data_IF_688814495968
#
_entry.id   IF_688814495968
#
_cell.length_a   1.000
_cell.length_b   1.000
_cell.length_c   1.000
_cell.angle_alpha   90.00
_cell.angle_beta   90.00
_cell.angle_gamma   90.00
#
_symmetry.space_group_name_H-M   'P 1'
#
loop_
_entity.id
_entity.type
_entity.pdbx_description
1 polymer ?
#
# COMPACT_ATOMS: atom_id res chain seq x y z
N UNK A 1 4.28 13.12 16.27
CA UNK A 1 4.75 14.00 15.56
C UNK A 1 4.96 14.76 16.50
N UNK A 2 3.78 15.82 16.98
CA UNK A 2 3.87 16.70 18.49
C UNK A 2 4.64 16.45 19.25
N UNK A 3 4.08 15.27 19.61
CA UNK A 3 4.84 14.48 21.06
C UNK A 3 6.58 14.47 20.93
N UNK A 4 7.37 14.24 19.92
CA UNK A 4 8.45 14.39 19.55
C UNK A 4 8.86 15.34 19.38
N UNK A 5 8.67 16.70 18.92
CA UNK A 5 8.38 17.86 19.17
C UNK A 5 8.52 18.33 20.48
N UNK A 6 7.69 18.42 21.04
CA UNK A 6 7.52 18.38 23.19
C UNK A 6 8.80 18.02 23.46
N UNK A 7 9.29 16.64 23.02
CA UNK A 7 9.91 16.04 24.04
C UNK A 7 11.36 16.02 23.85
N UNK A 8 11.58 16.92 22.09
CA UNK A 8 13.05 16.65 22.17
C UNK A 8 13.44 18.30 21.48
N UNK A 9 12.40 19.40 21.53
CA UNK A 9 12.63 20.73 20.80
C UNK A 9 13.03 20.79 19.50
N UNK A 10 12.79 19.68 18.92
CA UNK A 10 13.12 19.25 17.34
C UNK A 10 12.00 19.70 16.51
N UNK A 11 11.74 20.45 15.66
CA UNK A 11 10.62 20.96 14.58
C UNK A 11 10.61 19.98 13.82
N UNK A 12 9.92 19.24 13.48
CA UNK A 12 9.84 18.53 12.25
C UNK A 12 8.70 19.37 11.00
N UNK A 13 9.29 19.40 9.85
CA UNK A 13 8.57 19.06 8.94
C UNK A 13 8.03 18.27 7.85
N UNK A 14 7.13 17.83 7.93
CA UNK A 14 6.31 16.78 6.96
C UNK A 14 5.97 17.12 5.91
N UNK A 15 6.14 16.14 5.23
CA UNK A 15 5.41 16.09 4.08
C UNK A 15 5.24 14.51 3.51
N UNK A 16 4.15 14.54 3.17
CA UNK A 16 3.31 12.99 2.64
C UNK A 16 3.34 13.05 1.24
N UNK A 17 3.67 12.29 0.36
CA UNK A 17 3.57 11.27 -0.52
C UNK A 17 3.48 9.96 -1.05
N UNK A 18 2.75 9.82 -2.23
CA UNK A 18 2.74 7.98 -2.28
C UNK A 18 4.46 8.03 -2.75
N UNK A 19 4.57 6.29 -2.54
CA UNK A 19 5.65 5.53 -2.49
C UNK A 19 6.77 6.48 -4.18
N UNK A 20 5.96 5.97 -5.37
CA UNK A 20 7.01 6.51 -6.35
C UNK A 20 7.07 8.34 -6.52
N UNK A 21 6.40 9.10 -5.75
CA UNK A 21 6.60 9.92 -5.64
C UNK A 21 8.14 10.09 -5.03
N UNK A 22 7.98 10.35 -3.88
CA UNK A 22 8.82 10.26 -2.81
C UNK A 22 10.39 9.32 -3.87
N UNK A 23 10.75 8.48 -4.63
CA UNK A 23 11.62 7.85 -5.35
C UNK A 23 11.89 8.90 -6.11
N UNK A 24 10.88 9.41 -6.81
CA UNK A 24 11.20 10.44 -7.87
C UNK A 24 11.87 12.03 -7.51
N UNK A 25 11.22 12.20 -5.86
CA UNK A 25 12.07 13.44 -5.44
C UNK A 25 13.12 12.97 -4.75
N UNK A 26 13.39 12.11 -3.85
CA UNK A 26 14.75 11.57 -4.01
C UNK A 26 15.78 11.81 -5.03
N UNK A 27 15.45 10.69 -6.36
CA UNK A 27 16.53 11.35 -7.71
C UNK A 27 16.47 12.68 -7.79
N UNK A 28 15.64 13.64 -7.66
CA UNK A 28 15.54 14.68 -8.32
C UNK A 28 16.53 15.25 -7.08
N UNK A 29 16.80 15.17 -5.96
CA UNK A 29 17.48 16.41 -4.89
C UNK A 29 18.46 15.51 -4.62
N UNK A 30 18.80 14.58 -5.58
CA UNK A 30 20.09 13.47 -4.98
C UNK A 30 21.31 14.56 -4.69
N UNK A 31 21.42 15.27 -5.59
CA UNK A 31 22.57 16.19 -5.30
C UNK A 31 23.22 17.21 -4.46
N UNK A 32 21.42 17.39 -3.87
CA UNK A 32 21.04 18.49 -2.77
C UNK A 32 20.36 18.03 -2.03
N UNK A 33 19.93 17.03 -1.36
CA UNK A 33 18.88 16.33 -0.49
C UNK A 33 18.48 17.38 0.62
N UNK A 34 17.51 17.05 0.49
CA UNK A 34 16.19 18.58 1.20
C UNK A 34 15.69 17.42 2.81
N UNK A 35 15.90 15.91 2.25
CA UNK A 35 14.75 14.84 3.54
C UNK A 35 15.87 14.48 4.31
N UNK A 36 16.13 14.01 5.66
CA UNK A 36 16.40 14.17 6.49
C UNK A 36 16.23 12.24 7.28
N UNK A 37 15.01 11.92 7.12
CA UNK A 37 14.21 10.87 7.17
C UNK A 37 13.27 10.31 6.26
N UNK A 38 12.98 9.09 6.00
CA UNK A 38 11.55 8.97 5.25
C UNK A 38 11.27 7.69 6.26
N UNK A 39 10.03 7.96 6.02
CA UNK A 39 8.63 7.63 7.60
C UNK A 39 7.77 6.84 6.35
N UNK A 40 7.59 5.36 6.67
CA UNK A 40 6.32 4.63 5.86
C UNK A 40 6.69 3.84 4.51
N UNK A 41 6.02 3.76 3.54
CA UNK A 41 5.75 2.83 2.57
C UNK A 41 6.88 1.38 2.35
N UNK A 42 6.45 0.74 1.14
CA UNK A 42 7.11 -0.23 1.53
C UNK A 42 8.64 -0.46 1.21
N UNK A 43 9.61 -1.71 1.79
CA UNK A 43 10.86 -1.83 1.48
C UNK A 43 11.55 -1.94 0.11
N UNK A 44 11.03 -2.07 -1.00
CA UNK A 44 11.02 -1.96 -2.02
C UNK A 44 10.92 -1.07 -2.86
N UNK A 45 10.94 -0.25 -2.20
CA UNK A 45 11.16 1.19 -2.78
C UNK A 45 12.43 1.62 -2.25
N UNK A 46 12.81 1.73 -0.70
CA UNK A 46 14.24 1.96 -0.30
C UNK A 46 15.10 1.15 -0.93
N UNK A 47 14.84 0.12 -1.07
CA UNK A 47 15.94 -1.07 -1.96
C UNK A 47 16.60 -0.33 -2.89
N UNK A 48 15.35 0.27 -4.27
CA UNK A 48 15.49 0.92 -5.32
C UNK A 48 16.47 2.35 -4.65
N UNK A 49 16.06 2.84 -3.89
CA UNK A 49 16.89 4.00 -3.60
C UNK A 49 17.95 4.02 -3.01
N UNK A 50 18.23 3.05 -1.64
CA UNK A 50 19.64 2.30 -1.65
C UNK A 50 20.86 2.15 -2.81
N UNK A 51 20.28 1.53 -4.10
CA UNK A 51 20.81 1.28 -5.20
C UNK A 51 21.22 2.18 -5.86
N UNK A 52 20.69 3.17 -5.77
CA UNK A 52 21.24 4.56 -6.14
C UNK A 52 21.76 5.63 -5.72
N UNK A 53 22.12 5.18 -4.30
CA UNK A 53 22.68 6.00 -3.27
C UNK A 53 21.84 6.88 -3.06
N UNK A 54 20.61 7.20 -2.79
CA UNK A 54 19.71 8.13 -2.47
C UNK A 54 19.67 8.23 -0.65
N UNK A 55 20.03 7.01 -0.61
CA UNK A 55 19.90 7.05 1.45
C UNK A 55 21.22 6.48 2.02
N UNK A 56 21.27 7.01 2.92
CA UNK A 56 22.48 6.77 3.51
C UNK A 56 22.28 5.13 4.81
N UNK A 57 23.15 4.37 5.43
CA UNK A 57 22.91 3.37 6.50
C UNK A 57 22.95 4.13 7.69
N UNK A 58 21.86 4.15 8.35
CA UNK A 58 21.55 3.94 10.03
C UNK A 58 20.65 3.04 10.58
N UNK A 59 21.48 2.47 11.83
CA UNK A 59 20.82 1.85 12.79
C UNK A 59 20.03 2.47 13.94
N UNK A 60 18.67 2.40 14.00
CA UNK A 60 18.14 3.34 15.02
C UNK A 60 18.21 2.51 16.30
N UNK A 61 18.79 3.26 17.24
CA UNK A 61 18.78 3.24 18.68
C UNK A 61 17.69 2.03 19.29
N UNK A 62 17.81 0.81 19.74
CA UNK A 62 17.02 -0.43 20.07
C UNK A 62 16.05 -0.43 19.29
N UNK A 63 16.73 -1.30 17.91
CA UNK A 63 16.23 -2.14 17.12
C UNK A 63 16.58 -3.18 16.75
N UNK A 64 17.41 -3.98 18.41
CA UNK A 64 17.92 -4.84 18.07
C UNK A 64 16.83 -6.20 18.24
N UNK A 65 15.44 -5.83 18.71
CA UNK A 65 14.86 -6.91 18.69
C UNK A 65 14.13 -6.84 17.45
N UNK A 66 13.99 -6.24 16.41
CA UNK A 66 13.31 -6.39 15.06
C UNK A 66 13.88 -7.33 14.55
N UNK A 67 13.51 -8.48 14.14
CA UNK A 67 13.96 -9.60 13.41
C UNK A 67 14.80 -9.10 11.91
N UNK A 68 15.61 -9.93 11.78
CA UNK A 68 16.44 -9.93 10.79
C UNK A 68 16.00 -9.81 9.46
N UNK A 69 14.74 -10.11 9.01
CA UNK A 69 14.14 -10.38 8.01
C UNK A 69 12.95 -9.43 7.81
N UNK A 70 13.06 -8.25 8.83
CA UNK A 70 12.55 -7.27 8.67
C UNK A 70 13.54 -5.79 8.26
N UNK A 71 14.65 -5.83 8.20
CA UNK A 71 15.72 -5.07 8.40
C UNK A 71 16.64 -4.94 7.00
N UNK A 72 17.22 -4.11 6.18
CA UNK A 72 18.34 -4.39 5.72
C UNK A 72 19.51 -4.76 6.16
N UNK A 73 20.26 -5.88 5.96
CA UNK A 73 21.26 -6.11 6.68
C UNK A 73 22.54 -5.20 6.68
N UNK A 74 22.58 -4.02 5.74
CA UNK A 74 23.89 -2.84 5.78
C UNK A 74 23.02 -1.74 6.34
N UNK A 75 21.57 -1.56 6.86
CA UNK A 75 20.98 -0.65 7.47
C UNK A 75 20.69 0.13 7.33
N UNK A 76 20.22 0.25 5.94
CA UNK A 76 19.43 1.63 4.78
C UNK A 76 17.77 1.40 5.38
N UNK A 77 17.60 0.38 5.98
CA UNK A 77 16.32 0.61 6.13
C UNK A 77 15.85 -0.42 7.45
N UNK A 78 15.09 -0.14 8.04
CA UNK A 78 14.45 -0.62 9.22
C UNK A 78 12.91 -0.92 9.02
N UNK A 79 12.05 -2.30 9.34
CA UNK A 79 10.88 -2.07 9.32
C UNK A 79 10.18 -1.78 10.86
N UNK A 80 9.21 -0.90 10.32
CA UNK A 80 8.10 -0.38 11.57
C UNK A 80 6.73 -1.08 11.49
N UNK A 81 6.23 -1.89 10.80
CA UNK A 81 4.88 -2.33 10.98
C UNK A 81 4.96 -3.01 9.30
N UNK A 82 3.98 -4.23 9.52
CA UNK A 82 3.87 -5.13 8.29
C UNK A 82 2.12 -4.70 7.78
N UNK A 83 2.26 -4.73 6.63
CA UNK A 83 1.15 -4.04 6.05
C UNK A 83 0.52 -5.16 4.77
N UNK A 84 -0.46 -6.30 5.41
CA UNK A 84 -0.87 -6.78 4.50
C UNK A 84 -1.81 -6.21 3.42
N UNK A 85 -2.19 -7.28 2.21
CA UNK A 85 -3.05 -6.10 1.41
C UNK A 85 -4.57 -7.18 1.79
N UNK A 86 -5.43 -6.27 2.14
CA UNK A 86 -6.66 -6.66 2.15
C UNK A 86 -8.06 -6.08 1.27
N UNK A 87 -8.94 -6.70 0.58
CA UNK A 87 -10.48 -6.08 0.37
C UNK A 87 -11.04 -5.84 1.31
N UNK A 88 -11.59 -4.62 0.67
CA UNK A 88 -12.85 -3.56 0.96
C UNK A 88 -13.89 -3.41 -0.03
N UNK A 89 -14.89 -3.83 0.98
CA UNK A 89 -16.48 -3.89 -0.40
C UNK A 89 -17.08 -3.09 0.41
N UNK A 90 -17.98 -2.20 -0.22
CA UNK A 90 -19.44 -1.58 -0.01
C UNK A 90 -20.03 -2.46 0.15
N UNK A 91 -20.85 -2.32 1.64
CA UNK A 91 -21.94 -3.35 2.06
C UNK A 91 -23.27 -3.02 1.45
N UNK A 92 -23.73 -2.02 0.92
CA UNK A 92 -24.61 -1.84 -0.14
C UNK A 92 -24.39 -2.26 -0.97
N UNK A 93 -23.71 -1.96 -2.38
CA UNK A 93 -22.98 -2.99 -3.14
C UNK A 93 -23.49 -4.48 -2.96
N UNK A 94 -23.06 -5.34 -2.14
CA UNK A 94 -22.81 -6.50 -2.23
C UNK A 94 -24.64 -7.12 -1.64
N UNK A 95 -25.53 -6.20 -0.81
CA UNK A 95 -27.09 -6.49 -0.72
C UNK A 95 -27.90 -6.05 -2.05
N UNK A 96 -27.48 -5.14 -2.68
CA UNK A 96 -27.91 -4.40 -3.87
C UNK A 96 -27.73 -5.56 -5.16
N UNK A 97 -26.33 -6.23 -4.86
CA UNK A 97 -25.86 -7.21 -6.37
C UNK A 97 -26.61 -8.69 -5.40
N UNK A 98 -26.98 -9.37 -4.20
CA UNK A 98 -26.84 -10.29 -3.55
C UNK A 98 -25.60 -11.03 -3.46
N UNK A 99 -24.64 -9.86 -3.35
CA UNK A 99 -23.58 -10.87 -3.06
C UNK A 99 -22.60 -11.08 -1.88
N UNK A 100 -21.72 -12.29 -1.50
CA UNK A 100 -20.95 -12.20 -0.48
C UNK A 100 -19.86 -11.88 -0.66
N UNK A 101 -18.97 -10.78 0.55
CA UNK A 101 -17.66 -10.10 0.35
C UNK A 101 -16.88 -11.21 -0.33
N UNK A 102 -16.26 -10.42 -1.18
CA UNK A 102 -15.19 -11.73 -1.86
C UNK A 102 -14.10 -12.09 -1.15
N UNK A 103 -13.85 -13.14 -1.19
CA UNK A 103 -12.78 -13.84 -0.74
C UNK A 103 -11.71 -14.90 -1.93
N UNK A 104 -11.95 -14.52 -2.93
CA UNK A 104 -10.78 -14.77 -4.34
C UNK A 104 -10.43 -13.63 -5.06
N UNK A 105 -9.01 -13.61 -5.13
CA UNK A 105 -8.80 -12.99 -6.37
C UNK A 105 -9.88 -12.48 -7.86
N UNK A 106 -10.33 -13.97 -8.25
CA UNK A 106 -11.35 -14.30 -8.76
C UNK A 106 -12.63 -13.67 -9.19
N UNK A 107 -13.20 -13.10 -7.75
CA UNK A 107 -14.30 -12.88 -7.35
C UNK A 107 -14.25 -11.50 -8.23
N UNK A 108 -13.41 -10.87 -8.05
CA UNK A 108 -13.41 -9.23 -8.47
C UNK A 108 -13.10 -9.17 -10.21
N UNK A 109 -13.71 -10.64 -11.09
CA UNK A 109 -13.33 -10.83 -12.14
C UNK A 109 -15.06 -10.84 -12.99
N UNK A 110 -16.04 -11.03 -11.62
CA UNK A 110 -17.16 -11.10 -12.03
C UNK A 110 -17.92 -9.34 -12.84
N UNK A 111 -19.04 -10.17 -13.70
CA UNK A 111 -19.81 -8.98 -13.88
C UNK A 111 -20.15 -7.95 -13.15
N UNK A 112 -20.66 -8.22 -12.01
CA UNK A 112 -21.43 -6.86 -11.12
C UNK A 112 -20.83 -6.29 -10.30
N UNK A 113 -18.85 -6.27 -10.90
CA UNK A 113 -17.63 -5.18 -10.44
C UNK A 113 -17.33 -4.62 -11.62
N UNK A 114 -18.41 -4.90 -12.83
CA UNK A 114 -17.81 -3.76 -14.06
C UNK A 114 -17.54 -2.40 -13.51
N UNK A 115 -16.67 -1.91 -14.08
CA UNK A 115 -16.97 -0.33 -13.56
C UNK A 115 -16.59 0.18 -12.15
N UNK A 116 -17.07 -1.03 -11.10
CA UNK A 116 -17.25 -0.85 -9.82
C UNK A 116 -15.55 -0.57 -9.15
N UNK A 117 -14.78 -1.02 -9.87
CA UNK A 117 -13.31 -1.03 -9.10
C UNK A 117 -12.43 0.30 -8.74
N UNK A 118 -12.01 0.58 -7.85
CA UNK A 118 -11.20 1.72 -8.03
C UNK A 118 -9.64 1.72 -6.88
N UNK A 119 -8.54 1.59 -7.82
CA UNK A 119 -7.53 0.36 -7.70
C UNK A 119 -6.21 1.64 -7.64
N UNK A 120 -5.32 1.19 -6.50
CA UNK A 120 -3.87 2.16 -6.93
C UNK A 120 -3.39 1.46 -8.37
N UNK A 121 -2.90 2.73 -8.97
CA UNK A 121 -1.41 2.81 -10.25
C UNK A 121 -0.56 2.72 -9.45
N UNK A 122 0.35 1.42 -9.99
CA UNK A 122 1.72 1.09 -9.71
C UNK A 122 2.97 1.54 -10.32
N UNK A 123 2.53 2.81 -10.90
CA UNK A 123 3.54 3.62 -11.44
C UNK A 123 3.75 4.30 -10.05
N UNK A 124 2.72 4.63 -9.07
CA UNK A 124 2.67 6.03 -7.85
C UNK A 124 2.85 5.14 -6.39
N UNK A 125 1.87 4.06 -6.70
CA UNK A 125 1.22 3.52 -5.25
C UNK A 125 2.60 1.99 -4.94
N UNK A 126 3.12 1.99 -3.49
CA UNK A 126 3.58 0.72 -3.10
C UNK A 126 2.22 0.16 -2.87
N UNK A 127 1.07 0.07 -2.15
CA UNK A 127 -0.23 -0.59 -2.25
C UNK A 127 -0.40 -1.11 -3.79
N UNK A 128 -0.18 -0.80 -4.84
CA UNK A 128 -0.53 -0.95 -6.24
C UNK A 128 0.73 -2.53 -6.29
N UNK A 129 1.89 -1.74 -6.25
CA UNK A 129 3.25 -2.40 -6.26
C UNK A 129 3.11 -4.08 -5.51
N UNK A 130 2.55 -4.00 -4.27
CA UNK A 130 2.29 -5.08 -3.68
C UNK A 130 0.84 -6.27 -4.04
N UNK A 131 0.20 -5.32 -4.63
CA UNK A 131 -1.23 -6.60 -5.27
C UNK A 131 -0.27 -7.13 -6.53
N UNK A 132 0.98 -6.21 -7.14
CA UNK A 132 1.57 -6.81 -8.38
C UNK A 132 2.21 -7.82 -7.69
N UNK A 133 2.88 -7.97 -6.71
CA UNK A 133 3.75 -9.00 -6.55
C UNK A 133 3.28 -10.55 -5.52
N UNK A 134 1.48 -10.15 -4.84
CA UNK A 134 0.22 -10.98 -4.52
C UNK A 134 0.13 -11.60 -5.78
N UNK A 135 -0.94 -11.01 -6.91
CA UNK A 135 -1.13 -11.74 -7.89
C UNK A 135 0.42 -12.96 -8.74
N UNK A 136 1.59 -11.93 -8.67
CA UNK A 136 2.95 -12.78 -9.16
C UNK A 136 3.07 -13.82 -8.83
N UNK A 137 2.78 -13.91 -7.42
CA UNK A 137 3.28 -15.22 -6.40
C UNK A 137 2.07 -16.13 -6.72
N UNK A 138 0.61 -15.52 -6.30
CA UNK A 138 -0.56 -16.96 -7.31
C UNK A 138 -0.72 -17.17 -8.42
N UNK A 139 -0.48 -16.52 -9.16
CA UNK A 139 -1.06 -16.91 -10.62
C UNK A 139 0.55 -17.06 -11.42
N UNK A 140 1.73 -16.66 -10.94
CA UNK A 140 2.79 -16.87 -11.63
C UNK A 140 2.98 -15.66 -12.36
N UNK A 141 4.35 -15.05 -13.05
CA UNK A 141 4.44 -13.73 -14.00
C UNK A 141 2.83 -13.49 -14.71
N UNK A 142 3.35 -14.37 -16.16
CA UNK A 142 1.91 -14.74 -16.68
C UNK A 142 0.87 -14.48 -16.55
N UNK A 143 0.36 -15.45 -15.50
CA UNK A 143 -0.96 -15.54 -15.14
C UNK A 143 -1.44 -14.16 -14.69
N UNK A 144 -0.40 -13.64 -13.88
CA UNK A 144 -0.96 -12.23 -13.39
C UNK A 144 -0.96 -11.09 -13.78
N UNK A 145 -0.49 -11.28 -15.29
CA UNK A 145 -0.68 -10.07 -16.90
C UNK A 145 -2.23 -9.99 -17.18
N UNK A 146 -2.24 -11.82 -17.17
CA UNK A 146 -3.39 -12.09 -17.82
C UNK A 146 -4.41 -11.52 -16.85
N UNK A 147 -4.44 -12.33 -15.71
CA UNK A 147 -5.60 -11.79 -14.42
C UNK A 147 -5.61 -10.19 -14.64
N UNK A 148 -4.46 -9.58 -14.57
CA UNK A 148 -4.82 -7.78 -14.64
C UNK A 148 -5.65 -7.56 -15.58
N UNK A 149 -5.28 -7.64 -17.03
CA UNK A 149 -5.84 -7.57 -18.43
C UNK A 149 -7.42 -7.86 -18.43
N UNK A 150 -7.49 -8.94 -17.87
CA UNK A 150 -9.23 -9.02 -16.86
C UNK A 150 -9.79 -8.24 -15.96
N UNK A 151 -9.02 -7.77 -15.15
CA UNK A 151 -9.33 -7.21 -13.77
C UNK A 151 -9.76 -5.74 -14.58
N UNK A 152 -8.45 -5.21 -15.35
CA UNK A 152 -8.55 -3.51 -15.66
C UNK A 152 -10.12 -3.45 -16.59
N UNK A 153 -10.88 -4.50 -17.07
CA UNK A 153 -12.34 -4.26 -17.58
C UNK A 153 -13.11 -3.75 -16.44
N UNK A 154 -13.19 -4.50 -15.39
CA UNK A 154 -13.86 -3.70 -13.92
C UNK A 154 -13.76 -2.66 -13.40
N UNK A 155 -12.45 -1.78 -13.61
CA UNK A 155 -11.62 -0.89 -13.09
C UNK A 155 -12.41 0.44 -13.65
N UNK A 156 -12.75 1.34 -12.84
CA UNK A 156 -13.44 3.11 -13.17
C UNK A 156 -12.32 3.19 -13.18
N UNK A 157 -11.51 3.33 -12.15
CA UNK A 157 -10.30 4.54 -11.88
C UNK A 157 -8.99 3.87 -11.33
N UNK A 158 -7.81 4.29 -11.96
CA UNK A 158 -6.29 4.35 -11.20
C UNK A 158 -6.43 5.43 -10.45
N UNK A 159 -5.78 5.30 -9.34
CA UNK A 159 -5.35 6.44 -8.54
C UNK A 159 -3.81 6.91 -7.91
N UNK A 160 -3.35 8.01 -7.88
CA UNK A 160 -2.42 7.74 -7.48
C UNK A 160 -1.39 7.34 -5.65
N UNK A 161 -2.77 7.89 -5.03
CA UNK A 161 -2.24 7.32 -3.58
C UNK A 161 -3.32 5.56 -3.50
N UNK A 162 -2.27 5.01 -2.50
CA UNK A 162 -2.89 3.49 -2.43
C UNK A 162 -3.96 3.47 -1.23
N UNK A 163 -4.21 4.98 -0.47
CA UNK A 163 -5.20 5.09 0.54
C UNK A 163 -6.55 5.45 0.43
N UNK A 164 -6.55 5.89 -0.99
CA UNK A 164 -8.03 6.79 -1.11
C UNK A 164 -8.66 6.08 -1.58
N UNK A 165 -8.17 4.81 -2.31
CA UNK A 165 -9.71 3.73 -2.58
C UNK A 165 -10.47 3.48 -1.41
N UNK A 166 -9.94 3.07 -0.37
CA UNK A 166 -10.36 2.69 0.60
C UNK A 166 -11.91 3.48 1.34
N UNK A 167 -11.25 4.97 1.16
CA UNK A 167 -12.53 5.83 1.23
C UNK A 167 -13.56 5.75 0.38
N UNK A 168 -12.97 6.02 -1.20
CA UNK A 168 -14.11 5.74 -2.49
C UNK A 168 -15.16 4.95 -1.61
N UNK A 169 -14.64 3.41 -1.40
CA UNK A 169 -15.35 2.31 -1.15
C UNK A 169 -16.33 2.61 -0.10
N UNK A 170 -16.05 3.50 1.18
CA UNK A 170 -16.65 3.93 2.13
C UNK A 170 -17.98 4.79 1.84
N UNK A 171 -17.53 5.74 0.51
CA UNK A 171 -18.38 6.34 0.06
C UNK A 171 -19.63 6.00 -0.48
N UNK A 172 -19.41 5.01 -1.01
CA UNK A 172 -20.40 3.93 -2.19
C UNK A 172 -20.03 4.66 -3.30
N UNK A 173 -18.80 5.33 -3.77
CA UNK A 173 -18.69 5.88 -5.20
C UNK A 173 -17.80 4.42 -5.61
N UNK A 174 -17.69 3.38 -4.80
CA UNK A 174 -17.12 2.27 -5.47
C UNK A 174 -17.49 1.08 -4.68
N UNK A 175 -17.74 0.07 -5.73
CA UNK A 175 -17.75 -1.28 -4.94
C UNK A 175 -16.44 -1.25 -4.34
N UNK A 176 -15.49 -1.85 -4.69
CA UNK A 176 -14.80 -2.23 -3.75
C UNK A 176 -13.48 -1.85 -4.43
N UNK A 177 -12.04 -2.00 -3.23
CA UNK A 177 -10.85 -1.81 -3.68
C UNK A 177 -9.93 -2.91 -2.83
N UNK A 178 -8.87 -2.98 -3.59
CA UNK A 178 -7.67 -4.03 -3.03
C UNK A 178 -6.92 -2.96 -2.65
N UNK A 179 -6.36 -2.72 -0.96
CA UNK A 179 -5.74 -1.57 -0.58
C UNK A 179 -5.11 -2.28 0.94
N UNK A 180 -4.16 -1.76 1.73
CA UNK A 180 -3.16 -2.25 3.21
C UNK A 180 -4.81 -1.98 4.01
N UNK A 181 -4.63 -3.57 4.83
CA UNK A 181 -5.61 -3.28 5.95
C UNK A 181 -5.66 -2.21 6.64
N UNK A 182 -4.55 -1.52 7.27
CA UNK A 182 -4.61 -0.02 8.54
C UNK A 182 -5.35 0.62 7.16
N UNK A 183 -5.35 1.04 5.80
CA UNK A 183 -6.19 1.84 5.56
C UNK A 183 -8.00 1.55 5.90
N UNK A 184 -7.91 -0.17 5.36
CA UNK A 184 -9.17 -0.48 5.53
C UNK A 184 -9.29 -0.20 6.72
N UNK A 185 -9.01 -0.66 7.91
CA UNK A 185 -9.40 -0.30 9.49
C UNK A 185 -9.86 1.21 9.38
N UNK A 186 -9.17 2.22 9.40
CA UNK A 186 -9.53 3.68 9.35
C UNK A 186 -11.03 3.56 9.24
N UNK A 187 -11.20 3.01 7.82
CA UNK A 187 -12.94 3.56 6.94
C UNK A 187 -13.73 2.46 7.56
N UNK A 188 -13.58 1.59 8.66
CA UNK A 188 -14.37 0.89 9.33
C UNK A 188 -14.74 1.74 10.86
N UNK A 189 -13.55 2.40 11.06
CA UNK A 189 -13.80 3.49 12.89
C UNK A 189 -14.47 4.33 12.38
N UNK A 190 -14.00 4.72 10.88
CA UNK A 190 -15.21 6.09 11.00
C UNK A 190 -16.34 5.53 10.57
N UNK A 191 -16.76 4.30 10.77
CA UNK A 191 -18.46 4.31 10.28
C UNK A 191 -18.67 3.57 9.49
N UNK A 192 -18.20 3.77 8.09
CA UNK A 192 -18.83 3.55 6.60
C UNK A 192 -19.16 2.05 7.16
N UNK A 193 -19.80 1.96 5.85
CA UNK A 193 -20.88 0.41 5.85
C UNK A 193 -20.17 -0.13 4.76
N UNK A 194 -19.01 -0.76 5.27
CA UNK A 194 -17.63 -1.65 4.42
C UNK A 194 -17.53 -2.91 4.97
N UNK A 195 -17.36 -4.21 4.26
CA UNK A 195 -16.50 -5.35 5.09
C UNK A 195 -15.30 -5.45 4.28
N UNK A 196 -13.76 -5.74 5.46
CA UNK A 196 -12.88 -6.50 5.03
C UNK A 196 -13.10 -7.40 4.70
N UNK A 197 -11.98 -8.51 3.80
CA UNK A 197 -11.96 -9.52 3.66
C UNK A 197 -10.14 -9.95 2.89
N UNK A 198 -9.86 -11.28 2.78
CA UNK A 198 -8.75 -11.44 2.09
C UNK A 198 -9.21 -13.15 1.50
N UNK A 199 -7.96 -12.70 0.31
CA UNK A 199 -8.20 -13.60 -0.43
C UNK A 199 -7.60 -15.40 -0.02
N UNK A 200 -8.58 -16.49 -0.39
CA UNK A 200 -7.96 -17.63 0.30
C UNK A 200 -6.67 -18.33 -0.50
N UNK A 201 -6.26 -17.48 -1.68
CA UNK A 201 -5.20 -18.02 -2.20
C UNK A 201 -3.97 -16.83 -1.64
N UNK A 202 -3.69 -16.25 -0.72
CA UNK A 202 -2.87 -15.51 0.32
C UNK A 202 -2.73 -13.90 -0.97
N UNK A 203 -2.25 -13.52 0.24
CA UNK A 203 -1.37 -12.40 -0.04
C UNK A 203 0.32 -12.01 0.15
N UNK A 204 0.80 -11.24 -0.42
CA UNK A 204 2.29 -10.75 0.29
C UNK A 204 2.09 -9.70 1.56
N UNK A 205 3.41 -9.60 2.09
CA UNK A 205 2.94 -8.55 3.37
C UNK A 205 3.87 -7.48 2.61
N UNK A 206 3.46 -6.46 2.62
CA UNK A 206 4.78 -4.99 2.70
C UNK A 206 4.68 -5.19 3.90
N UNK A 207 6.22 -4.65 4.32
CA UNK A 207 6.44 -4.20 5.41
C UNK A 207 6.74 -2.38 5.09
N UNK A 208 6.17 -2.07 6.18
CA UNK A 208 6.38 -0.61 6.33
C UNK A 208 8.08 0.13 7.09
N UNK A 209 8.50 0.61 6.11
CA UNK A 209 9.98 1.39 6.79
C UNK A 209 10.64 2.24 7.11
N UNK A 210 11.57 2.73 7.88
CA UNK A 210 12.12 3.88 8.15
C UNK A 210 13.51 3.93 7.41
N UNK A 211 13.95 4.96 6.80
CA UNK A 211 15.12 4.88 6.55
C UNK A 211 16.10 6.44 6.72
#
# INVERSE_FOLDING_TARGET
>A
LEQFTKDTGIKVNFLRLSSGEVLSRLQAEKNNPQVDVLLGGPADYLEVAKNEGLTAPYKPKGSDFIPAEFKDPQNYWTGIGIMPLAFITNNNFLKKNNLKAPTSWQDFLKPEYKEGLILADARTSGTATERLFSLERVFGRQGSIDFQKKLHKNVQMYTKSGAWPALRVGDGLAAAAMVYLPDALDIVQLGYPVTISYPKEGVTLGIEVVS
#
